data_IF_795363811279
#
_entry.id   IF_795363811279
#
_cell.length_a   1.000
_cell.length_b   1.000
_cell.length_c   1.000
_cell.angle_alpha   90.00
_cell.angle_beta   90.00
_cell.angle_gamma   90.00
#
_symmetry.space_group_name_H-M   'P 1'
#
loop_
_entity.id
_entity.type
_entity.pdbx_description
1 polymer ?
#
# COMPACT_ATOMS: atom_id res chain seq x y z
N UNK A 1 -0.38 8.09 -11.43
CA UNK A 1 0.87 7.29 -10.83
C UNK A 1 0.55 6.26 -10.25
N UNK A 2 0.96 4.96 -10.34
CA UNK A 2 0.40 3.76 -9.87
C UNK A 2 0.20 3.74 -8.39
N UNK A 3 1.07 4.50 -7.42
CA UNK A 3 0.89 4.71 -5.97
C UNK A 3 -0.50 5.47 -5.96
N UNK A 4 -0.77 6.49 -6.92
CA UNK A 4 -2.30 7.36 -6.28
C UNK A 4 -3.23 6.19 -6.79
N UNK A 5 -3.01 5.69 -7.81
CA UNK A 5 -4.31 4.59 -8.43
C UNK A 5 -4.00 3.24 -7.45
N UNK A 6 -3.34 2.74 -6.39
CA UNK A 6 -3.48 1.96 -5.16
C UNK A 6 -3.73 2.71 -4.02
N UNK A 7 -3.48 3.77 -3.84
CA UNK A 7 -3.92 4.83 -2.89
C UNK A 7 -5.52 4.95 -2.72
N UNK A 8 -5.63 5.71 -4.18
CA UNK A 8 -7.39 5.52 -4.40
C UNK A 8 -8.04 4.46 -4.15
N UNK A 9 -7.45 3.31 -4.61
CA UNK A 9 -8.23 2.14 -4.40
C UNK A 9 -9.01 1.45 -3.10
N UNK A 10 -7.73 1.52 -2.85
CA UNK A 10 -8.03 1.50 -0.72
C UNK A 10 -8.72 2.38 -0.37
N UNK A 11 -8.49 3.86 -0.69
CA UNK A 11 -9.72 4.12 0.06
C UNK A 11 -11.11 3.77 -0.67
N UNK A 12 -11.50 3.34 -1.81
CA UNK A 12 -12.50 3.39 -2.22
C UNK A 12 -13.36 1.94 -2.04
N UNK A 13 -12.39 1.69 -1.54
CA UNK A 13 -12.78 -0.25 -0.82
C UNK A 13 -12.79 -0.40 0.74
N UNK A 14 -12.42 0.75 1.23
CA UNK A 14 -12.04 0.63 2.78
C UNK A 14 -12.95 2.12 3.99
N UNK A 15 -12.88 1.95 4.59
CA UNK A 15 -12.85 3.28 5.63
C UNK A 15 -12.08 4.23 5.64
N UNK A 16 -10.53 3.91 4.95
CA UNK A 16 -9.39 4.89 4.85
C UNK A 16 -9.91 5.89 3.70
N UNK A 17 -9.51 7.51 4.29
CA UNK A 17 -9.43 8.24 3.38
C UNK A 17 -8.17 9.47 2.71
N UNK A 18 -7.89 9.10 1.02
CA UNK A 18 -6.34 9.87 0.85
C UNK A 18 -6.74 10.89 1.46
N UNK A 19 -5.19 11.67 2.15
CA UNK A 19 -4.81 12.83 2.66
C UNK A 19 -5.30 13.22 4.17
N UNK A 20 -5.91 11.87 4.93
CA UNK A 20 -6.39 11.64 6.41
C UNK A 20 -5.87 10.08 6.92
N UNK A 21 -5.63 9.12 6.13
CA UNK A 21 -5.00 8.04 6.53
C UNK A 21 -4.16 7.76 5.70
N UNK A 22 -4.42 8.05 4.57
CA UNK A 22 -4.03 7.13 3.04
C UNK A 22 -2.84 8.63 2.92
N UNK A 23 -1.36 8.63 3.07
CA UNK A 23 -0.45 9.67 2.34
C UNK A 23 0.27 8.48 0.77
N UNK A 24 0.70 9.97 0.42
CA UNK A 24 2.23 9.24 -1.02
C UNK A 24 3.09 9.55 -0.37
N UNK A 25 3.92 8.65 -0.73
CA UNK A 25 5.53 8.92 -0.31
C UNK A 25 6.22 9.17 1.17
N UNK A 26 5.30 10.32 1.84
CA UNK A 26 5.60 10.08 3.12
C UNK A 26 4.61 10.77 3.91
N UNK A 27 4.91 10.38 5.74
CA UNK A 27 3.40 10.78 6.35
C UNK A 27 3.76 12.42 6.40
N UNK A 28 2.79 13.10 6.02
CA UNK A 28 2.58 14.86 6.76
C UNK A 28 3.24 15.04 8.07
N UNK A 29 3.83 16.37 8.26
CA UNK A 29 4.24 16.62 9.21
C UNK A 29 2.91 16.92 10.41
N UNK A 30 3.43 16.75 11.26
CA UNK A 30 2.11 16.44 12.77
C UNK A 30 0.84 14.85 12.50
N UNK A 31 1.27 14.74 11.50
CA UNK A 31 0.52 13.22 11.47
C UNK A 31 1.12 12.18 12.37
N UNK A 32 -0.01 11.42 13.48
CA UNK A 32 0.80 10.65 14.32
C UNK A 32 0.21 9.30 13.62
N UNK A 33 -0.46 9.05 13.14
CA UNK A 33 -0.66 7.59 12.55
C UNK A 33 -1.61 7.57 11.07
N UNK A 34 -1.41 6.51 10.45
CA UNK A 34 -1.73 6.28 9.41
C UNK A 34 -0.67 5.54 8.54
N UNK A 35 -0.85 5.29 7.24
CA UNK A 35 -0.38 4.83 6.08
C UNK A 35 0.47 5.23 4.92
N UNK A 36 1.51 5.48 4.41
CA UNK A 36 2.44 5.86 3.50
C UNK A 36 2.12 4.30 1.89
N UNK A 37 1.98 5.05 1.23
CA UNK A 37 1.94 3.98 -0.35
C UNK A 37 2.62 5.14 -0.49
N UNK A 38 4.06 3.67 -1.36
CA UNK A 38 5.20 4.39 -2.12
C UNK A 38 5.40 3.30 -3.26
N UNK A 39 6.25 3.79 -4.24
CA UNK A 39 6.76 3.05 -5.17
C UNK A 39 8.40 3.05 -4.66
N UNK A 40 8.86 1.73 -4.00
CA UNK A 40 10.23 1.53 -3.74
C UNK A 40 10.98 1.46 -5.03
N UNK A 41 10.45 0.92 -5.84
CA UNK A 41 11.23 0.80 -7.30
C UNK A 41 10.10 0.15 -8.74
N UNK A 42 10.91 0.89 -9.97
CA UNK A 42 10.30 -0.04 -10.80
C UNK A 42 11.37 -1.35 -11.43
N UNK A 43 10.18 -2.39 -11.61
CA UNK A 43 11.12 -3.53 -11.71
C UNK A 43 11.41 -3.64 -13.27
N UNK A 44 10.61 -3.37 -14.19
CA UNK A 44 10.46 -4.06 -15.76
C UNK A 44 9.53 -3.08 -16.17
N UNK A 45 9.72 -2.95 -17.79
CA UNK A 45 8.75 -2.01 -18.76
C UNK A 45 9.04 -2.78 -19.97
N UNK A 46 7.72 -3.70 -20.23
CA UNK A 46 7.11 -4.06 -21.36
C UNK A 46 6.81 -3.61 -22.33
N UNK A 47 6.84 -2.82 -22.87
CA UNK A 47 5.96 -1.87 -24.00
C UNK A 47 5.19 -0.93 -23.63
N UNK A 48 3.89 -1.56 -23.51
CA UNK A 48 2.59 -0.85 -22.64
C UNK A 48 2.64 -0.91 -21.31
N UNK A 49 3.48 -2.01 -20.91
CA UNK A 49 2.84 -2.97 -19.59
C UNK A 49 4.44 -2.50 -18.37
N UNK A 50 4.33 -1.42 -17.56
CA UNK A 50 5.25 -1.93 -16.17
C UNK A 50 4.97 -2.27 -15.29
N UNK A 51 6.06 -2.53 -14.69
CA UNK A 51 6.05 -4.03 -13.09
C UNK A 51 6.68 -2.62 -12.02
N UNK A 52 5.96 -2.54 -11.06
CA UNK A 52 6.56 -1.63 -9.76
C UNK A 52 6.41 -2.72 -8.57
N UNK A 53 7.60 -2.13 -7.66
CA UNK A 53 7.14 -2.92 -6.28
C UNK A 53 6.62 -1.95 -5.55
N UNK A 54 5.44 -2.00 -4.69
CA UNK A 54 4.67 -0.72 -4.19
C UNK A 54 5.22 -1.82 -2.67
N UNK A 55 5.05 -1.03 -1.64
CA UNK A 55 5.16 -0.32 -0.44
C UNK A 55 4.17 0.43 0.54
N UNK A 56 3.17 -0.66 0.85
CA UNK A 56 2.38 0.52 1.93
C UNK A 56 3.26 0.51 3.48
N UNK A 57 3.53 1.23 4.06
CA UNK A 57 3.84 1.32 5.84
C UNK A 57 2.53 1.80 6.46
N UNK A 58 2.32 0.85 7.34
CA UNK A 58 1.43 1.37 8.47
C UNK A 58 1.88 1.66 9.66
N UNK A 59 1.33 2.99 10.27
CA UNK A 59 1.84 3.21 11.54
C UNK A 59 0.62 3.38 12.34
N UNK A 60 0.52 3.13 13.64
CA UNK A 60 -0.49 3.27 14.67
C UNK A 60 -0.10 3.18 16.00
N UNK A 61 -0.66 3.36 16.81
CA UNK A 61 -0.16 3.58 18.43
C UNK A 61 -0.90 2.24 18.95
N UNK A 62 -1.88 1.63 18.20
CA UNK A 62 -2.12 0.15 18.90
C UNK A 62 -2.21 -0.67 17.59
N UNK A 63 -1.84 -1.89 18.00
CA UNK A 63 -1.35 -3.25 18.13
C UNK A 63 -2.38 -3.46 17.29
N UNK A 64 -3.39 -3.35 17.81
CA UNK A 64 -5.12 -4.14 16.67
C UNK A 64 -5.02 -3.53 15.78
N UNK A 65 -5.15 -2.05 15.77
CA UNK A 65 -5.31 -1.10 15.00
C UNK A 65 -4.35 -1.18 13.16
N UNK A 66 -3.17 -1.29 13.96
CA UNK A 66 -2.33 -1.52 13.20
C UNK A 66 -2.12 -3.02 12.40
N UNK A 67 -2.87 -4.16 13.15
CA UNK A 67 -2.60 -5.59 12.61
C UNK A 67 -3.84 -5.39 11.67
N UNK A 68 -5.16 -4.53 11.99
CA UNK A 68 -6.59 -5.22 11.14
C UNK A 68 -6.39 -4.04 9.97
N UNK A 69 -5.43 -2.71 10.03
CA UNK A 69 -5.43 -1.85 9.33
C UNK A 69 -4.43 -2.61 8.06
N UNK A 70 -3.65 -3.24 8.52
CA UNK A 70 -2.51 -4.40 7.75
C UNK A 70 -3.32 -5.45 7.13
N UNK A 71 -3.66 -6.38 8.02
CA UNK A 71 -4.98 -7.31 6.70
C UNK A 71 -5.94 -6.53 6.36
N UNK A 72 -6.51 -5.79 6.60
CA UNK A 72 -7.53 -5.07 5.66
C UNK A 72 -7.22 -4.40 4.26
N UNK A 73 -5.93 -3.87 3.84
CA UNK A 73 -5.07 -3.60 3.06
C UNK A 73 -5.04 -5.02 2.24
N UNK A 74 -4.10 -6.01 2.62
CA UNK A 74 -3.55 -7.25 2.20
C UNK A 74 -4.86 -7.63 1.70
N UNK A 75 -5.87 -7.76 1.76
CA UNK A 75 -6.99 -8.97 1.76
C UNK A 75 -7.88 -7.94 0.32
N UNK A 76 -7.59 -6.73 0.51
CA UNK A 76 -7.78 -5.23 -0.61
C UNK A 76 -7.16 -5.54 -1.99
N UNK A 77 -5.58 -5.81 -1.53
CA UNK A 77 -4.25 -6.17 -2.58
C UNK A 77 -4.95 -7.40 -2.93
N UNK A 78 -5.10 -8.64 -2.42
CA UNK A 78 -5.24 -10.06 -2.72
C UNK A 78 -6.41 -10.25 -3.62
N UNK A 79 -7.22 -9.59 -3.32
CA UNK A 79 -8.88 -9.13 -4.15
C UNK A 79 -8.66 -8.72 -5.16
N UNK A 80 -7.31 -7.85 -5.92
CA UNK A 80 -6.75 -7.50 -6.82
C UNK A 80 -5.80 -7.68 -7.74
N UNK A 81 -5.77 -8.95 -7.72
CA UNK A 81 -4.74 -9.83 -8.69
C UNK A 81 -5.18 -10.42 -9.41
N UNK A 82 -4.36 -10.24 -10.77
CA UNK A 82 -4.53 -11.44 -11.52
C UNK A 82 -4.18 -10.37 -13.21
N UNK A 83 -5.34 -10.63 -14.15
CA UNK A 83 -4.93 -9.66 -15.49
C UNK A 83 -5.36 -7.90 -15.21
N UNK A 84 -4.56 -7.51 -15.71
CA UNK A 84 -4.84 -6.51 -15.55
C UNK A 84 -6.25 -6.06 -16.34
N UNK A 85 -7.32 -5.62 -15.48
CA UNK A 85 -8.04 -5.26 -15.31
C UNK A 85 -8.79 -3.81 -15.59
N UNK A 86 -8.32 -3.02 -16.33
CA UNK A 86 -8.31 -1.62 -16.37
C UNK A 86 -6.51 -0.92 -16.45
N UNK A 87 -6.49 0.08 -15.21
CA UNK A 87 -4.71 0.42 -15.51
C UNK A 87 -3.84 -0.45 -14.90
N UNK A 88 -4.40 -0.72 -13.62
CA UNK A 88 -3.13 -1.62 -13.18
C UNK A 88 -3.90 -3.27 -12.14
N UNK A 89 -3.17 -3.66 -12.07
CA UNK A 89 -3.37 -4.96 -10.92
C UNK A 89 -2.22 -5.43 -10.13
N UNK A 90 -2.44 -6.30 -9.27
CA UNK A 90 -1.56 -7.02 -8.43
C UNK A 90 -0.96 -8.36 -9.11
N UNK A 91 0.19 -7.96 -10.19
CA UNK A 91 0.88 -9.31 -10.42
C UNK A 91 1.57 -10.22 -10.01
N UNK A 92 1.76 -9.87 -8.88
CA UNK A 92 2.56 -11.22 -8.11
C UNK A 92 1.81 -11.90 -7.15
N UNK A 93 1.89 -13.39 -7.28
CA UNK A 93 1.11 -14.01 -6.23
C UNK A 93 1.06 -13.86 -4.67
N UNK A 94 1.82 -13.12 -4.49
CA UNK A 94 1.85 -12.87 -3.26
C UNK A 94 1.76 -11.50 -3.23
N UNK A 95 0.76 -11.43 -2.26
CA UNK A 95 1.01 -10.10 -1.38
C UNK A 95 1.95 -10.05 0.28
N UNK A 96 2.97 -9.57 0.19
CA UNK A 96 3.88 -9.83 1.81
C UNK A 96 3.26 -8.76 2.56
N UNK A 97 2.92 -9.42 4.27
CA UNK A 97 2.93 -9.22 5.22
C UNK A 97 4.05 -9.29 5.96
N UNK A 98 4.40 -8.00 6.81
CA UNK A 98 5.28 -8.09 7.67
C UNK A 98 5.42 -7.08 8.89
N UNK A 99 5.88 -7.22 9.99
CA UNK A 99 5.75 -6.71 11.31
C UNK A 99 6.95 -5.93 11.22
N UNK A 100 7.79 -5.04 11.56
CA UNK A 100 8.25 -4.06 11.69
C UNK A 100 8.63 -3.48 13.17
N UNK A 101 7.90 -3.57 13.79
CA UNK A 101 8.38 -3.28 15.24
C UNK A 101 7.63 -2.21 15.66
N UNK A 102 8.56 -1.31 16.74
CA UNK A 102 8.11 -0.21 17.06
C UNK A 102 8.62 0.81 16.77
N UNK A 103 8.40 2.16 15.97
CA UNK A 103 9.30 3.47 15.78
C UNK A 103 9.99 4.40 17.14
N UNK A 104 10.56 5.12 17.03
CA UNK A 104 10.86 6.02 17.98
C UNK A 104 9.29 6.83 18.33
N UNK A 105 8.41 6.75 17.95
CA UNK A 105 7.66 7.51 18.39
C UNK A 105 6.42 6.40 19.08
N UNK A 106 6.81 5.76 19.35
CA UNK A 106 6.02 4.73 19.86
C UNK A 106 5.05 4.26 19.23
N UNK A 107 5.09 3.61 17.82
CA UNK A 107 3.70 3.51 16.88
C UNK A 107 4.20 1.87 17.00
N UNK A 108 3.67 1.18 16.45
CA UNK A 108 3.69 -0.38 15.95
C UNK A 108 3.45 -0.17 14.24
N UNK A 109 4.55 -0.15 13.68
CA UNK A 109 4.85 -0.75 12.28
C UNK A 109 4.66 -1.75 11.72
N UNK A 110 3.90 -1.90 10.51
CA UNK A 110 3.86 -2.83 9.53
C UNK A 110 3.54 -2.29 8.21
N UNK A 111 3.64 -3.87 7.71
CA UNK A 111 4.33 -3.24 5.71
C UNK A 111 2.89 -4.36 4.98
N UNK A 112 2.22 -3.85 4.00
CA UNK A 112 1.87 -4.28 3.44
C UNK A 112 2.22 -4.53 1.73
N UNK A 113 2.93 -5.48 1.24
CA UNK A 113 3.97 -5.08 -0.28
C UNK A 113 3.90 -6.10 -1.36
N UNK A 114 3.98 -5.53 -2.77
CA UNK A 114 3.55 -6.57 -3.84
C UNK A 114 3.76 -5.92 -4.86
N UNK A 115 4.18 -6.63 -5.98
CA UNK A 115 4.26 -6.08 -7.49
C UNK A 115 2.79 -5.89 -7.78
N UNK A 116 2.66 -4.42 -8.51
CA UNK A 116 1.78 -4.25 -9.35
C UNK A 116 2.31 -4.10 -10.98
N UNK A 117 1.28 -4.78 -11.59
CA UNK A 117 0.93 -4.38 -13.35
C UNK A 117 0.28 -2.73 -13.22
N UNK A 118 0.65 -2.16 -14.28
CA UNK A 118 0.07 -0.62 -14.80
C UNK A 118 0.44 -1.13 -15.81
N UNK A 119 -0.25 -0.24 -16.60
CA UNK A 119 -0.30 0.95 -17.97
C UNK A 119 -0.12 2.28 -18.13
N UNK A 120 0.43 3.02 -18.88
CA UNK A 120 0.75 4.19 -18.86
C UNK A 120 0.20 4.75 -19.91
#
# INVERSE_FOLDING_TARGET
MVEEDVANYIASNSDFAVGTDIFLGTLPSGTREGMIVRNVRELEAFSALNLAYISIVLFYRSYSTAAESQATVSDLLNNRRGTLDGTWCVASDKVEREDLGIDTLNRYVKSVSCIVGYSE
#
